data_IF_082154970929
#
_entry.id   IF_082154970929
#
_cell.length_a   1.000
_cell.length_b   1.000
_cell.length_c   1.000
_cell.angle_alpha   90.00
_cell.angle_beta   90.00
_cell.angle_gamma   90.00
#
_symmetry.space_group_name_H-M   'P 1'
#
loop_
_entity.id
_entity.type
_entity.pdbx_description
1 polymer ?
#
# COMPACT_ATOMS: atom_id res chain seq x y z
N UNK A 1 51.91 -23.12 -6.68
CA UNK A 1 51.44 -21.49 -6.65
C UNK A 1 50.56 -21.21 -8.31
N UNK A 2 51.08 -22.32 -8.91
CA UNK A 2 50.34 -21.94 -10.18
C UNK A 2 48.78 -21.92 -10.64
N UNK A 3 48.49 -22.96 -9.90
CA UNK A 3 47.00 -23.15 -9.84
C UNK A 3 45.54 -21.96 -9.27
N UNK A 4 46.23 -21.57 -8.57
CA UNK A 4 45.97 -20.54 -7.49
C UNK A 4 45.92 -19.01 -8.86
N UNK A 5 46.86 -18.76 -9.49
CA UNK A 5 46.35 -17.72 -10.26
C UNK A 5 44.96 -17.83 -11.89
N UNK A 6 45.49 -19.30 -11.94
CA UNK A 6 44.38 -19.35 -12.67
C UNK A 6 43.21 -19.53 -12.98
N UNK A 7 42.75 -19.85 -10.95
CA UNK A 7 41.43 -19.68 -10.52
C UNK A 7 41.21 -18.47 -10.19
N UNK A 8 42.10 -17.12 -9.86
CA UNK A 8 41.38 -16.58 -9.47
C UNK A 8 41.28 -15.57 -10.79
N UNK A 9 41.65 -15.75 -12.14
CA UNK A 9 41.67 -15.28 -13.80
C UNK A 9 39.91 -15.91 -13.82
N UNK A 10 39.89 -17.24 -13.71
CA UNK A 10 38.51 -17.36 -13.84
C UNK A 10 37.11 -16.77 -12.96
N UNK A 11 37.38 -16.19 -12.27
CA UNK A 11 36.56 -15.84 -11.08
C UNK A 11 36.30 -14.09 -11.62
N UNK A 12 37.56 -13.70 -11.74
CA UNK A 12 37.67 -12.25 -12.23
C UNK A 12 37.26 -12.33 -13.85
N UNK A 13 36.87 -13.53 -14.39
CA UNK A 13 36.06 -13.53 -15.87
C UNK A 13 34.81 -13.60 -15.90
N UNK A 14 34.02 -14.46 -14.96
CA UNK A 14 32.88 -14.90 -14.19
C UNK A 14 32.29 -13.52 -13.65
N UNK A 15 32.40 -12.88 -12.50
CA UNK A 15 32.21 -11.53 -12.49
C UNK A 15 31.66 -10.79 -13.28
N UNK A 16 33.01 -10.33 -14.54
CA UNK A 16 32.84 -9.35 -15.35
C UNK A 16 31.62 -10.20 -16.66
N UNK A 17 31.50 -11.17 -16.86
CA UNK A 17 30.41 -11.75 -17.85
C UNK A 17 29.23 -11.39 -17.37
N UNK A 18 28.87 -11.73 -15.73
CA UNK A 18 27.86 -12.01 -15.06
C UNK A 18 27.10 -10.47 -15.23
N UNK A 19 28.33 -9.38 -14.82
CA UNK A 19 28.07 -7.89 -14.58
C UNK A 19 27.30 -7.00 -16.16
N UNK A 20 28.44 -7.50 -17.08
CA UNK A 20 28.21 -6.97 -18.46
C UNK A 20 27.30 -7.42 -19.23
N UNK A 21 26.31 -8.70 -18.83
CA UNK A 21 25.29 -8.99 -19.70
C UNK A 21 24.13 -8.33 -18.93
N UNK A 22 23.89 -7.91 -17.44
CA UNK A 22 23.23 -7.71 -16.46
C UNK A 22 22.60 -5.88 -16.89
N UNK A 23 23.09 -5.45 -17.83
CA UNK A 23 22.95 -3.63 -18.23
C UNK A 23 21.27 -4.18 -18.81
N UNK A 24 20.31 -3.52 -18.15
CA UNK A 24 19.34 -3.01 -18.60
C UNK A 24 19.14 -1.75 -19.91
N UNK A 25 19.56 -2.23 -20.86
CA UNK A 25 20.12 -1.32 -21.74
C UNK A 25 18.90 -0.37 -22.50
N UNK A 26 17.74 -0.74 -22.67
CA UNK A 26 16.70 -0.23 -23.29
C UNK A 26 15.17 0.54 -22.92
N UNK A 27 14.79 0.18 -21.58
CA UNK A 27 13.55 0.19 -20.83
C UNK A 27 14.04 1.15 -19.88
N UNK A 28 13.54 2.09 -19.38
CA UNK A 28 13.32 2.58 -18.09
C UNK A 28 12.35 2.15 -17.28
N UNK A 29 12.39 1.17 -16.38
CA UNK A 29 11.39 0.36 -15.54
C UNK A 29 11.85 1.88 -14.37
N UNK A 30 10.08 2.05 -14.16
CA UNK A 30 10.24 3.47 -13.25
C UNK A 30 9.49 2.69 -12.19
N UNK A 31 9.52 1.66 -10.96
CA UNK A 31 8.90 1.50 -10.23
C UNK A 31 8.75 2.85 -8.45
N UNK A 32 7.37 2.95 -8.28
CA UNK A 32 6.80 4.03 -7.52
C UNK A 32 6.95 3.31 -5.85
N UNK A 33 7.27 4.22 -5.11
CA UNK A 33 6.68 3.77 -3.54
C UNK A 33 5.80 4.97 -3.34
N UNK A 34 4.53 4.86 -2.63
CA UNK A 34 3.88 5.93 -1.70
C UNK A 34 3.48 5.27 -0.54
N UNK A 35 3.50 6.26 0.07
CA UNK A 35 3.02 6.39 1.36
C UNK A 35 1.96 7.09 1.54
N UNK A 36 0.85 7.29 2.59
CA UNK A 36 -0.14 7.50 2.78
C UNK A 36 -0.95 7.66 3.85
N UNK A 37 -1.36 8.43 4.46
CA UNK A 37 -1.83 8.48 5.95
C UNK A 37 -2.96 9.65 5.82
N UNK A 38 -3.68 9.67 6.98
CA UNK A 38 -4.62 10.68 6.92
C UNK A 38 -5.67 10.29 8.12
N UNK A 39 -6.01 11.22 8.41
CA UNK A 39 -7.53 11.44 9.37
C UNK A 39 -8.99 11.01 9.11
N UNK A 40 -9.48 10.12 9.95
CA UNK A 40 -10.94 9.37 9.33
C UNK A 40 -11.63 10.48 10.53
N UNK A 41 -13.00 10.45 9.80
CA UNK A 41 -14.39 10.51 10.95
C UNK A 41 -15.21 9.46 10.35
N UNK A 42 -15.42 8.78 11.12
CA UNK A 42 -16.75 7.43 11.15
C UNK A 42 -17.83 7.75 12.17
N UNK A 43 -19.10 8.08 11.39
CA UNK A 43 -19.97 8.02 11.90
C UNK A 43 -21.19 7.16 11.45
N UNK A 44 -21.95 6.66 12.21
CA UNK A 44 -23.04 5.10 11.80
C UNK A 44 -24.46 5.75 11.88
N UNK A 45 -24.84 6.02 10.30
CA UNK A 45 -26.66 6.67 10.89
C UNK A 45 -27.42 5.66 10.80
N UNK A 46 -27.84 5.58 12.15
CA UNK A 46 -28.48 4.22 12.95
C UNK A 46 -30.10 4.07 12.90
N UNK A 47 -31.36 4.48 13.29
CA UNK A 47 -32.37 4.78 13.60
C UNK A 47 -32.79 4.16 14.73
N UNK A 48 -31.60 3.22 15.32
CA UNK A 48 -32.14 2.51 16.68
C UNK A 48 -31.37 2.43 17.61
N UNK A 49 -29.92 3.58 17.46
CA UNK A 49 -29.06 3.35 18.25
C UNK A 49 -28.29 5.07 18.29
N UNK A 50 -28.16 5.73 19.41
CA UNK A 50 -27.67 6.94 19.68
C UNK A 50 -25.97 6.88 19.60
N UNK A 51 -26.02 7.53 18.46
CA UNK A 51 -24.29 7.08 18.12
C UNK A 51 -23.63 8.51 17.78
N UNK A 52 -22.06 8.40 18.52
CA UNK A 52 -21.46 9.30 18.12
C UNK A 52 -19.77 9.43 17.26
N UNK A 53 -19.80 10.47 16.79
CA UNK A 53 -18.98 10.16 15.84
C UNK A 53 -17.38 10.45 16.23
N UNK A 54 -16.44 9.77 15.91
CA UNK A 54 -14.97 9.51 16.45
C UNK A 54 -14.29 9.90 15.41
N UNK A 55 -12.99 10.34 16.07
CA UNK A 55 -11.96 10.72 15.27
C UNK A 55 -11.20 9.00 14.91
N UNK A 56 -10.66 8.85 13.76
CA UNK A 56 -9.72 7.39 13.37
C UNK A 56 -8.81 7.90 12.57
N UNK A 57 -7.78 6.73 12.54
CA UNK A 57 -6.78 7.32 11.77
C UNK A 57 -6.79 6.18 10.44
N UNK A 58 -6.08 6.58 9.53
CA UNK A 58 -5.71 5.85 8.37
C UNK A 58 -4.38 6.10 7.91
N UNK A 59 -3.72 4.91 7.50
CA UNK A 59 -1.98 4.58 6.61
C UNK A 59 -2.69 3.65 5.52
N UNK A 60 -1.32 3.82 4.72
CA UNK A 60 -1.26 3.03 3.47
C UNK A 60 -0.31 3.12 2.56
N UNK A 61 0.07 2.00 1.84
CA UNK A 61 1.39 1.83 1.27
C UNK A 61 0.63 1.13 -0.32
N UNK A 62 1.58 1.93 -1.22
CA UNK A 62 1.15 1.43 -2.98
C UNK A 62 2.48 1.59 -3.18
N UNK A 63 2.40 0.15 -3.82
CA UNK A 63 4.12 -0.10 -4.77
C UNK A 63 3.38 0.07 -6.31
N UNK A 64 4.03 1.47 -6.73
CA UNK A 64 3.62 0.83 -8.62
C UNK A 64 4.75 0.75 -9.04
N UNK A 65 4.70 -0.36 -10.75
CA UNK A 65 5.35 -1.01 -11.64
C UNK A 65 5.51 -0.68 -12.93
N UNK A 66 6.25 0.16 -13.20
CA UNK A 66 6.43 0.26 -14.76
C UNK A 66 6.44 -0.67 -15.53
N UNK A 67 6.14 -1.48 -16.18
CA UNK A 67 6.05 -2.17 -17.41
C UNK A 67 6.49 -1.99 -18.75
N UNK A 68 7.42 -1.06 -18.89
CA UNK A 68 7.68 -1.09 -20.44
C UNK A 68 8.23 -2.07 -20.90
N UNK A 69 7.99 -2.86 -22.86
CA UNK A 69 7.29 -1.99 -23.51
C UNK A 69 5.87 -2.16 -22.93
N UNK A 70 5.15 -2.23 -22.37
CA UNK A 70 3.28 -2.77 -22.22
C UNK A 70 3.04 -1.15 -21.96
N UNK A 71 1.45 -1.01 -22.37
CA UNK A 71 1.43 0.32 -22.33
C UNK A 71 -0.13 0.75 -21.28
N UNK A 72 0.36 -0.53 -19.70
CA UNK A 72 0.14 -0.69 -18.63
C UNK A 72 0.69 -0.75 -17.63
N UNK A 73 0.32 0.04 -16.51
CA UNK A 73 1.41 0.10 -15.59
C UNK A 73 0.36 -0.66 -14.33
N UNK A 74 1.06 -1.49 -13.31
CA UNK A 74 0.48 -1.95 -12.19
C UNK A 74 0.61 -1.19 -10.91
N UNK A 75 -0.10 -1.50 -10.14
CA UNK A 75 -0.14 -0.86 -8.46
C UNK A 75 -0.44 -1.81 -8.04
N UNK A 76 -0.15 -2.00 -6.85
CA UNK A 76 -0.32 -2.83 -5.84
C UNK A 76 -0.66 -1.78 -4.27
N UNK A 77 -1.92 -1.44 -3.90
CA UNK A 77 -1.95 -0.75 -2.41
C UNK A 77 -2.49 -2.12 -1.55
N UNK A 78 -2.14 -1.18 -0.04
CA UNK A 78 -2.80 -1.51 1.37
C UNK A 78 -2.85 -0.59 2.19
N UNK A 79 -3.88 -0.45 2.51
CA UNK A 79 -4.58 0.80 3.21
C UNK A 79 -5.08 -0.01 4.74
N UNK A 80 -4.39 0.34 5.72
CA UNK A 80 -5.23 0.51 7.44
C UNK A 80 -6.03 1.66 7.71
N UNK A 81 -7.02 0.76 8.41
CA UNK A 81 -7.68 2.51 9.50
C UNK A 81 -8.36 2.04 10.44
N UNK A 82 -7.90 2.68 11.49
CA UNK A 82 -8.62 2.57 12.99
C UNK A 82 -9.29 3.68 13.06
N UNK A 83 -10.83 2.90 13.54
CA UNK A 83 -11.65 4.00 13.42
C UNK A 83 -12.69 3.38 15.08
N UNK A 84 -12.95 4.46 15.69
CA UNK A 84 -13.87 4.19 16.64
C UNK A 84 -15.03 4.99 16.63
N UNK A 85 -15.81 3.97 17.63
CA UNK A 85 -17.22 4.78 17.17
C UNK A 85 -18.09 4.30 18.61
N UNK A 86 -18.53 5.24 19.39
CA UNK A 86 -19.08 5.23 20.53
C UNK A 86 -20.72 4.90 20.51
N UNK A 87 -21.38 4.10 20.94
CA UNK A 87 -22.55 3.48 21.27
C UNK A 87 -23.30 3.79 21.99
N UNK A 88 -24.21 4.52 22.66
CA UNK A 88 -25.20 4.44 23.85
C UNK A 88 -25.65 2.85 24.18
N UNK A 89 -25.35 2.96 25.26
CA UNK A 89 -25.84 1.24 25.93
C UNK A 89 -26.47 1.71 27.56
N UNK A 90 -26.64 0.01 27.86
CA UNK A 90 -27.17 0.53 29.10
C UNK A 90 -25.96 -0.60 29.96
N UNK A 91 -25.60 -0.42 31.24
CA UNK A 91 -24.60 -1.94 31.45
C UNK A 91 -25.98 -2.61 32.20
N UNK A 92 -26.90 -2.75 32.40
CA UNK A 92 -28.24 -3.89 33.03
C UNK A 92 -29.36 -3.02 32.46
N UNK A 93 -30.21 -4.11 32.26
CA UNK A 93 -31.51 -4.22 31.69
C UNK A 93 -32.17 -3.21 32.97
N UNK A 94 -31.67 -3.03 33.97
CA UNK A 94 -32.82 -2.38 35.30
C UNK A 94 -31.97 -1.44 35.60
N UNK A 95 -30.49 -1.02 35.17
CA UNK A 95 -29.97 0.20 35.03
C UNK A 95 -30.88 1.47 34.16
N UNK A 96 -30.88 2.95 34.75
CA UNK A 96 -31.32 3.97 33.84
C UNK A 96 -30.11 4.91 33.59
N UNK A 97 -29.26 4.48 33.60
CA UNK A 97 -27.53 4.92 33.44
C UNK A 97 -27.17 4.63 32.13
N UNK A 98 -27.17 5.77 31.39
CA UNK A 98 -26.80 5.57 29.74
C UNK A 98 -25.62 5.76 29.75
N UNK A 99 -24.52 4.74 29.25
CA UNK A 99 -23.05 5.00 29.36
C UNK A 99 -22.71 5.12 27.85
N UNK A 100 -21.99 5.91 26.94
CA UNK A 100 -20.87 5.70 25.86
C UNK A 100 -19.93 4.18 26.08
N UNK A 101 -19.74 3.40 25.17
CA UNK A 101 -19.49 1.85 25.23
C UNK A 101 -18.38 2.03 23.48
N UNK A 102 -17.36 2.37 23.86
CA UNK A 102 -16.46 2.65 22.88
C UNK A 102 -16.08 1.44 21.97
N UNK A 103 -16.70 1.52 20.70
CA UNK A 103 -15.72 0.13 20.25
C UNK A 103 -15.09 0.18 19.09
N UNK A 104 -13.56 -0.37 18.65
CA UNK A 104 -12.58 0.07 17.89
C UNK A 104 -13.24 -0.53 16.53
N UNK A 105 -12.51 0.03 15.83
CA UNK A 105 -13.02 -0.88 14.66
C UNK A 105 -11.81 -0.69 13.30
N UNK A 106 -10.98 -1.94 13.54
CA UNK A 106 -9.78 -2.20 12.64
C UNK A 106 -10.23 -2.35 11.22
N UNK A 107 -9.85 -1.80 10.36
CA UNK A 107 -10.37 -1.92 8.94
C UNK A 107 -9.20 -2.00 7.75
N UNK A 108 -8.90 -3.38 7.06
CA UNK A 108 -7.77 -3.17 6.00
C UNK A 108 -8.67 -3.61 4.48
N UNK A 109 -7.95 -2.49 3.65
CA UNK A 109 -7.94 -2.72 2.48
C UNK A 109 -6.82 -3.16 1.60
N UNK A 110 -7.27 -3.79 0.43
CA UNK A 110 -6.70 -4.57 -0.62
C UNK A 110 -6.81 -3.48 -1.94
N UNK A 111 -5.80 -2.63 -2.47
CA UNK A 111 -6.31 -1.98 -3.74
C UNK A 111 -5.19 -2.89 -4.73
N UNK A 112 -5.81 -3.03 -6.03
CA UNK A 112 -5.47 -3.76 -7.48
C UNK A 112 -5.36 -2.74 -8.42
N UNK A 113 -5.13 -2.02 -9.44
CA UNK A 113 -5.17 -1.13 -9.88
C UNK A 113 -4.28 -1.32 -11.06
N UNK A 114 -4.43 -1.29 -12.37
CA UNK A 114 -4.31 -1.55 -13.55
C UNK A 114 -4.62 0.12 -14.50
N UNK A 115 -3.63 0.37 -14.76
CA UNK A 115 -3.39 1.76 -15.30
C UNK A 115 -2.79 1.88 -17.06
N UNK A 116 -3.50 2.14 -17.82
CA UNK A 116 -3.52 2.50 -19.05
C UNK A 116 -3.04 3.62 -19.26
N UNK A 117 -1.56 3.47 -20.21
CA UNK A 117 -0.82 4.40 -20.19
C UNK A 117 -1.33 5.03 -22.12
N UNK A 118 -2.57 6.06 -22.00
CA UNK A 118 -3.15 6.64 -22.97
C UNK A 118 -2.02 7.55 -24.02
N UNK A 119 -0.84 8.49 -23.57
CA UNK A 119 -0.19 9.06 -24.07
C UNK A 119 1.38 8.45 -23.73
N UNK A 120 2.50 8.97 -24.86
CA UNK A 120 3.75 8.99 -24.29
C UNK A 120 4.49 10.15 -23.14
N UNK A 121 3.34 10.83 -23.24
CA UNK A 121 3.58 12.32 -22.28
C UNK A 121 3.45 12.19 -20.98
N UNK A 122 3.80 12.51 -20.05
CA UNK A 122 3.83 11.84 -18.47
C UNK A 122 2.87 12.69 -17.78
N UNK A 123 1.53 12.83 -18.65
CA UNK A 123 -0.01 12.79 -18.08
C UNK A 123 -0.69 11.89 -17.74
N UNK A 124 -0.36 10.99 -16.50
CA UNK A 124 -1.04 9.55 -16.27
C UNK A 124 -2.73 10.10 -15.38
N UNK A 125 -3.51 9.54 -15.52
CA UNK A 125 -4.75 10.15 -15.44
C UNK A 125 -4.73 8.79 -14.38
N UNK A 126 -5.37 9.07 -12.73
CA UNK A 126 -5.99 7.74 -12.59
C UNK A 126 -7.35 7.49 -12.65
N UNK A 127 -7.49 6.84 -13.09
CA UNK A 127 -9.44 6.04 -13.49
C UNK A 127 -8.87 4.98 -12.01
#
# INVERSE_FOLDING_TARGET
MKYKSFLLLVFCISLFVTKSFSQKGYYKISNGIGISGGLTQFNIITDNFSTQASKGFTGGLRVSVDMPPKRYNLSYGMQFSENVIEILGRPSLLSSETEQIRYKLLMAQLDFALHVKLFKNPLCIMI
#
